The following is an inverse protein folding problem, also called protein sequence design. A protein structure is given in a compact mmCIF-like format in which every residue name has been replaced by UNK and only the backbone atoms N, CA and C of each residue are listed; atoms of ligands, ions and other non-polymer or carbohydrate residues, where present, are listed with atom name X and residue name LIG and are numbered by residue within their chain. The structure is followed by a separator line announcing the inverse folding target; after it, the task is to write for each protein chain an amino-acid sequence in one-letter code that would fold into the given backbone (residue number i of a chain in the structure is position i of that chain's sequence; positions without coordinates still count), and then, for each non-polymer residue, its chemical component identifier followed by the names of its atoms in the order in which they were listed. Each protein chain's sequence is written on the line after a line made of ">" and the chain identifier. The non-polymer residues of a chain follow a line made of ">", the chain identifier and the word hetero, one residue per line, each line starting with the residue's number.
data_IF_037093314435
#
_entry.id   IF_037093314435
#
_cell.length_a   1.000
_cell.length_b   1.000
_cell.length_c   1.000
_cell.angle_alpha   90.00
_cell.angle_beta   90.00
_cell.angle_gamma   90.00
#
_symmetry.space_group_name_H-M   'P 1'
#
loop_
_entity.id
_entity.type
_entity.pdbx_description
1 polymer ?
#
# COMPACT_ATOMS: atom_id res chain seq x y z
N UNK A 1 -17.17 19.97 -10.07
CA UNK A 1 -16.72 19.21 -11.02
C UNK A 1 -16.14 20.61 -11.94
N UNK A 2 -17.38 21.82 -12.54
CA UNK A 2 -16.71 22.74 -13.14
C UNK A 2 -15.65 23.48 -12.66
N UNK A 3 -15.37 23.89 -11.24
CA UNK A 3 -14.42 24.55 -10.43
C UNK A 3 -13.06 23.63 -10.39
N UNK A 4 -13.12 22.49 -10.61
CA UNK A 4 -11.84 21.87 -10.97
C UNK A 4 -11.24 22.02 -12.64
N UNK A 5 -12.18 21.98 -13.30
CA UNK A 5 -11.73 21.97 -14.71
C UNK A 5 -11.92 23.58 -15.09
N UNK A 6 -12.12 25.01 -14.35
CA UNK A 6 -12.32 26.17 -14.57
C UNK A 6 -10.84 26.17 -14.23
N UNK A 7 -10.31 25.74 -12.97
CA UNK A 7 -8.94 25.44 -12.35
C UNK A 7 -8.21 25.27 -13.05
N UNK A 8 -7.80 23.89 -13.49
CA UNK A 8 -7.31 23.36 -14.38
C UNK A 8 -6.63 24.12 -15.93
N UNK A 9 -7.59 24.86 -16.28
CA UNK A 9 -7.78 25.67 -17.19
C UNK A 9 -6.42 26.90 -17.03
N UNK A 10 -6.61 27.28 -15.90
CA UNK A 10 -5.97 29.09 -15.51
C UNK A 10 -4.46 28.73 -14.84
N UNK A 11 -4.48 27.24 -14.57
CA UNK A 11 -2.87 26.66 -13.55
C UNK A 11 -1.95 26.89 -14.71
N UNK A 12 -0.79 27.37 -14.29
CA UNK A 12 0.58 27.73 -15.48
C UNK A 12 0.68 25.79 -15.38
N UNK A 13 1.49 25.79 -16.45
CA UNK A 13 2.47 24.54 -16.80
C UNK A 13 3.89 24.44 -15.94
N UNK A 14 4.40 23.35 -15.28
CA UNK A 14 3.66 22.10 -15.48
C UNK A 14 2.69 22.31 -14.52
N UNK A 15 1.55 20.98 -14.31
CA UNK A 15 0.71 21.03 -13.57
C UNK A 15 0.87 19.77 -12.55
N UNK A 16 0.25 19.68 -11.34
CA UNK A 16 0.53 18.35 -10.28
C UNK A 16 -1.13 18.02 -10.20
N UNK A 17 -1.38 17.21 -10.09
CA UNK A 17 -2.93 16.66 -9.28
C UNK A 17 -2.46 15.71 -8.18
N UNK A 18 -3.00 16.68 -7.00
CA UNK A 18 -2.72 15.42 -5.67
C UNK A 18 -4.00 14.60 -5.03
N UNK A 19 -4.65 13.36 -5.76
CA UNK A 19 -5.66 13.16 -4.65
C UNK A 19 -5.03 12.94 -3.10
N UNK A 20 -6.06 13.24 -2.56
CA UNK A 20 -5.85 12.97 -0.92
C UNK A 20 -6.98 12.69 -0.67
N UNK A 21 -8.29 12.41 -1.58
CA UNK A 21 -9.76 11.51 -0.96
C UNK A 21 -9.61 10.09 -0.64
N UNK A 22 -10.74 9.96 -0.24
CA UNK A 22 -10.79 8.13 -0.43
C UNK A 22 -11.90 7.73 -1.51
N UNK A 23 -11.95 8.89 -2.17
CA UNK A 23 -13.19 8.58 -3.09
C UNK A 23 -12.59 7.58 -4.60
N UNK A 24 -13.48 6.51 -4.84
CA UNK A 24 -13.40 5.73 -5.60
C UNK A 24 -13.75 6.64 -7.03
N UNK A 25 -14.78 7.51 -7.04
CA UNK A 25 -15.57 8.09 -8.20
C UNK A 25 -14.63 9.01 -9.19
N UNK A 26 -13.77 9.66 -7.58
CA UNK A 26 -12.79 10.55 -8.42
C UNK A 26 -11.39 9.47 -8.97
N UNK A 27 -11.25 8.46 -8.27
CA UNK A 27 -10.25 7.75 -8.17
C UNK A 27 -10.42 7.07 -10.28
N UNK A 28 -11.35 6.83 -10.98
CA UNK A 28 -11.84 6.48 -11.84
C UNK A 28 -12.26 7.70 -12.72
N UNK A 29 -11.52 8.82 -12.63
CA UNK A 29 -11.05 10.18 -13.79
C UNK A 29 -10.22 10.57 -13.93
N UNK A 30 -8.85 9.43 -13.18
CA UNK A 30 -7.62 9.74 -13.55
C UNK A 30 -7.44 9.84 -14.81
N UNK A 31 -7.77 8.95 -15.80
CA UNK A 31 -7.31 8.62 -17.39
C UNK A 31 -7.97 10.17 -17.63
N UNK A 32 -9.15 11.03 -17.54
CA UNK A 32 -9.16 12.74 -18.16
C UNK A 32 -8.17 13.41 -17.71
N UNK A 33 -8.06 13.40 -16.29
CA UNK A 33 -6.92 14.22 -15.75
C UNK A 33 -5.34 14.13 -16.67
N UNK A 34 -4.74 12.80 -16.59
CA UNK A 34 -3.51 12.16 -17.28
C UNK A 34 -3.65 12.67 -18.70
N UNK A 35 -4.79 12.69 -19.50
CA UNK A 35 -4.75 12.93 -20.94
C UNK A 35 -4.71 14.18 -20.61
N UNK A 36 -4.82 15.03 -20.05
CA UNK A 36 -4.99 16.87 -19.50
C UNK A 36 -3.29 17.17 -19.86
N UNK A 37 -2.52 16.22 -20.06
CA UNK A 37 -1.52 16.45 -18.89
C UNK A 37 -0.73 16.51 -17.93
N UNK A 38 -2.10 16.09 -17.19
CA UNK A 38 -0.84 16.29 -15.25
C UNK A 38 -0.13 15.27 -14.58
N UNK A 39 0.49 15.57 -13.87
CA UNK A 39 1.21 14.41 -13.17
C UNK A 39 0.35 14.60 -12.26
N UNK A 40 0.36 12.99 -11.73
CA UNK A 40 -0.84 12.84 -10.75
C UNK A 40 0.21 12.08 -9.48
N UNK A 41 -0.27 12.90 -8.20
CA UNK A 41 0.17 12.19 -7.02
C UNK A 41 -0.71 11.62 -6.45
N UNK A 42 -0.95 10.09 -5.76
CA UNK A 42 -2.16 9.83 -5.10
C UNK A 42 -1.94 9.42 -3.51
N UNK A 43 -2.66 9.37 -2.86
CA UNK A 43 -2.70 8.67 -1.55
C UNK A 43 -3.90 7.80 -1.24
N UNK A 44 -4.96 7.75 -2.28
CA UNK A 44 -5.93 7.09 -2.57
C UNK A 44 -5.62 5.88 -3.19
N UNK A 45 -5.75 5.19 -2.17
CA UNK A 45 -5.51 3.68 -2.67
C UNK A 45 -6.99 3.03 -3.85
N UNK A 46 -7.97 3.69 -4.19
CA UNK A 46 -8.91 3.52 -5.07
C UNK A 46 -8.40 3.33 -6.31
N UNK A 47 -7.47 4.19 -6.75
CA UNK A 47 -6.96 4.37 -7.72
C UNK A 47 -6.09 3.13 -8.49
N UNK A 48 -5.39 2.43 -7.16
CA UNK A 48 -4.34 1.20 -7.55
C UNK A 48 -5.25 -0.02 -7.35
N UNK A 49 -6.19 0.14 -7.17
CA UNK A 49 -7.10 -1.18 -6.45
C UNK A 49 -8.50 -1.81 -7.86
N UNK A 50 -8.43 -0.24 -8.03
CA UNK A 50 -9.54 -0.71 -9.53
C UNK A 50 -9.71 -2.05 -10.22
N UNK A 51 -10.95 -2.08 -10.91
CA UNK A 51 -10.48 -3.74 -11.63
C UNK A 51 -9.44 -3.53 -12.78
N UNK A 52 -8.88 -4.57 -12.73
CA UNK A 52 -7.11 -4.49 -13.77
C UNK A 52 -7.35 -3.82 -14.83
N UNK A 53 -8.83 -4.14 -15.73
CA UNK A 53 -8.70 -2.98 -17.22
C UNK A 53 -8.70 -1.61 -16.83
N UNK A 54 -9.52 -1.29 -15.76
CA UNK A 54 -9.66 0.10 -15.47
C UNK A 54 -8.19 0.85 -15.09
N UNK A 55 -7.68 0.00 -14.21
CA UNK A 55 -6.27 0.25 -13.38
C UNK A 55 -4.94 0.16 -14.81
N UNK A 56 -4.89 -0.70 -15.88
CA UNK A 56 -4.37 -0.79 -16.95
C UNK A 56 -4.32 0.37 -17.73
N UNK A 57 -5.55 0.53 -17.75
CA UNK A 57 -6.00 2.31 -18.99
C UNK A 57 -5.15 3.49 -18.19
N UNK A 58 -5.18 3.40 -17.14
CA UNK A 58 -4.69 4.42 -16.17
C UNK A 58 -2.98 4.48 -16.17
N UNK A 59 -2.62 3.30 -16.41
CA UNK A 59 -1.02 3.20 -16.40
C UNK A 59 -1.10 3.48 -18.35
N UNK A 60 -1.68 2.80 -19.12
CA UNK A 60 -1.83 3.44 -20.49
C UNK A 60 -1.26 4.84 -20.52
N UNK A 61 -2.41 5.60 -20.42
CA UNK A 61 -2.86 6.98 -20.39
C UNK A 61 -1.19 7.47 -19.91
N UNK A 62 -1.09 7.44 -18.66
CA UNK A 62 0.22 8.16 -18.28
C UNK A 62 1.52 7.37 -19.19
N UNK A 63 1.84 6.30 -19.61
CA UNK A 63 2.58 6.40 -20.55
C UNK A 63 2.70 6.51 -21.93
N UNK A 64 1.04 7.19 -22.33
CA UNK A 64 1.08 7.77 -23.96
C UNK A 64 1.42 9.41 -23.59
N UNK A 65 1.11 9.96 -22.73
CA UNK A 65 1.42 11.28 -22.01
C UNK A 65 1.97 11.95 -21.58
N UNK A 66 3.02 10.75 -21.15
CA UNK A 66 4.46 10.48 -20.80
C UNK A 66 4.30 11.73 -19.14
N UNK A 67 3.25 11.50 -18.64
CA UNK A 67 3.33 11.98 -17.32
C UNK A 67 3.25 10.90 -16.20
N UNK A 68 3.64 11.46 -14.91
CA UNK A 68 3.90 10.36 -13.63
C UNK A 68 2.51 10.16 -12.92
N UNK A 69 2.51 8.58 -12.59
CA UNK A 69 1.71 8.66 -11.45
C UNK A 69 2.38 7.98 -10.12
N UNK A 70 2.51 9.12 -9.41
CA UNK A 70 3.30 8.17 -8.12
C UNK A 70 2.40 7.83 -7.05
N UNK A 71 2.08 6.82 -6.64
CA UNK A 71 1.59 6.73 -5.18
C UNK A 71 1.85 5.94 -4.36
N UNK A 72 2.92 5.99 -4.03
CA UNK A 72 4.13 5.54 -3.05
C UNK A 72 3.54 5.66 -1.16
N UNK A 73 2.14 6.76 -0.76
CA UNK A 73 1.70 6.06 -0.38
C UNK A 73 0.41 5.64 0.21
N UNK A 74 -0.05 5.20 -0.52
CA UNK A 74 -1.06 4.18 -0.66
C UNK A 74 -1.02 2.93 0.20
N UNK A 75 0.81 2.32 0.33
CA UNK A 75 0.78 1.95 1.26
C UNK A 75 2.19 1.88 2.03
N UNK A 76 1.48 1.57 3.69
CA UNK A 76 3.02 2.23 4.28
C UNK A 76 2.94 3.35 4.68
N UNK A 77 2.12 4.23 4.28
CA UNK A 77 2.11 6.26 4.79
C UNK A 77 3.36 6.62 4.36
N UNK A 78 4.11 6.90 4.67
CA UNK A 78 5.61 7.33 4.29
C UNK A 78 6.46 6.60 4.01
N UNK A 79 6.56 5.21 4.45
CA UNK A 79 7.44 4.40 4.47
C UNK A 79 7.69 3.86 2.58
N UNK A 80 9.09 3.84 2.22
CA UNK A 80 9.63 4.25 0.69
C UNK A 80 9.39 2.81 0.03
N UNK A 81 8.19 1.48 0.16
CA UNK A 81 7.95 0.30 -0.06
C UNK A 81 8.06 0.69 -1.38
N UNK A 82 7.11 1.11 -2.30
CA UNK A 82 6.80 1.21 -3.43
C UNK A 82 8.16 1.41 -4.18
N UNK A 83 8.63 2.57 -4.25
CA UNK A 83 10.10 2.86 -4.80
C UNK A 83 10.81 2.52 -4.35
N UNK A 84 10.98 1.54 -3.34
CA UNK A 84 11.79 0.42 -3.36
C UNK A 84 12.28 -1.20 -4.25
N UNK A 85 10.75 -0.94 -4.49
CA UNK A 85 10.33 -1.92 -5.63
C UNK A 85 10.68 -1.35 -6.92
N UNK A 86 10.52 -0.39 -7.27
CA UNK A 86 10.91 0.30 -8.86
C UNK A 86 12.28 0.25 -8.79
N UNK A 87 12.99 0.68 -7.91
CA UNK A 87 14.37 0.43 -7.42
C UNK A 87 15.41 -0.22 -8.17
N UNK A 88 14.91 -1.75 -7.01
CA UNK A 88 15.05 -3.31 -6.78
C UNK A 88 15.40 -3.83 -9.09
N UNK A 89 13.47 -3.42 -9.65
CA UNK A 89 12.71 -3.72 -10.56
C UNK A 89 14.07 -3.22 -11.85
N UNK A 90 14.25 -1.78 -11.32
CA UNK A 90 15.26 -0.81 -12.49
C UNK A 90 16.87 -1.33 -12.49
N UNK A 91 17.01 -1.77 -11.22
CA UNK A 91 18.20 -2.41 -11.21
C UNK A 91 18.71 -4.04 -11.78
N UNK A 92 17.49 -4.31 -12.30
CA UNK A 92 17.21 -5.59 -13.12
C UNK A 92 17.44 -6.53 -11.75
N UNK A 93 16.80 -6.50 -10.43
CA UNK A 93 17.06 -7.31 -9.80
C UNK A 93 15.37 -7.77 -9.69
N UNK A 94 15.31 -9.42 -9.32
CA UNK A 94 13.97 -10.03 -9.27
C UNK A 94 13.37 -10.42 -8.02
N UNK A 95 12.35 -9.42 -7.58
CA UNK A 95 11.83 -10.03 -6.34
C UNK A 95 10.94 -11.38 -6.42
N UNK A 96 10.80 -12.13 -5.29
CA UNK A 96 10.48 -13.56 -5.04
C UNK A 96 9.49 -13.74 -4.17
N UNK A 97 9.77 -13.00 -3.47
CA UNK A 97 8.34 -12.81 -2.13
C UNK A 97 8.53 -11.07 -1.55
N UNK A 98 7.52 -11.37 -1.10
CA UNK A 98 7.02 -9.71 -0.04
C UNK A 98 5.91 -10.66 1.01
N UNK A 99 6.66 -10.35 1.93
CA UNK A 99 5.66 -10.68 3.05
C UNK A 99 5.78 -9.75 4.35
N UNK A 100 4.73 -9.43 4.58
CA UNK A 100 4.49 -8.29 6.28
C UNK A 100 3.64 -7.89 6.43
N UNK A 101 3.55 -7.29 7.65
CA UNK A 101 2.09 -6.61 8.30
C UNK A 101 1.77 -5.93 8.00
N UNK A 102 0.91 -5.32 7.19
CA UNK A 102 0.49 -4.37 6.52
C UNK A 102 -0.34 -3.32 7.14
N UNK A 103 -1.52 -3.56 8.33
CA UNK A 103 -2.24 -3.03 9.29
C UNK A 103 -1.44 -2.49 10.81
N UNK A 104 -1.56 -1.24 10.91
CA UNK A 104 -1.17 -1.11 12.51
C UNK A 104 -2.12 -1.89 13.65
N UNK A 105 -3.69 -1.80 13.11
CA UNK A 105 -4.46 -1.85 14.20
C UNK A 105 -3.89 -3.20 14.62
N UNK A 106 -4.17 -4.16 13.37
CA UNK A 106 -3.60 -5.46 13.49
C UNK A 106 -2.90 -6.28 14.35
N UNK A 107 -1.75 -4.61 14.25
CA UNK A 107 -0.02 -5.49 14.50
C UNK A 107 -0.19 -4.93 16.07
N UNK A 108 -1.15 -3.92 15.90
CA UNK A 108 -1.43 -3.16 18.07
C UNK A 108 -2.10 -4.47 18.81
N UNK A 109 -3.44 -5.20 17.93
CA UNK A 109 -4.38 -6.21 18.53
C UNK A 109 -3.21 -7.43 19.01
N UNK A 110 -2.16 -7.95 17.84
CA UNK A 110 -1.73 -8.99 17.60
C UNK A 110 -0.26 -9.18 18.86
N UNK A 111 -0.01 -8.21 19.31
CA UNK A 111 1.37 -7.48 19.71
C UNK A 111 0.87 -7.58 21.44
N UNK A 112 -0.28 -6.91 21.45
CA UNK A 112 -1.33 -6.81 23.01
C UNK A 112 -1.73 -7.40 23.31
N UNK A 113 -2.06 -8.52 22.81
CA UNK A 113 -3.02 -10.02 23.09
C UNK A 113 -2.37 -11.07 23.65
N UNK A 114 -2.14 -11.27 25.11
CA UNK A 114 -1.31 -12.17 25.92
C UNK A 114 -2.18 -13.42 26.33
N UNK A 115 -3.64 -13.42 26.42
CA UNK A 115 -4.54 -14.07 26.59
C UNK A 115 -5.39 -14.12 28.08
N UNK A 116 -4.96 -12.63 28.85
CA UNK A 116 -5.48 -12.08 30.10
C UNK A 116 -6.74 -11.85 30.03
N UNK A 117 -7.03 -11.46 29.05
CA UNK A 117 -8.59 -10.99 28.48
C UNK A 117 -9.06 -11.64 27.56
N UNK A 118 -10.47 -11.69 27.06
CA UNK A 118 -10.80 -11.85 26.06
C UNK A 118 -10.66 -11.04 24.69
N UNK A 119 -10.21 -11.45 23.53
CA UNK A 119 -9.78 -10.86 22.63
C UNK A 119 -10.91 -9.35 22.08
N UNK A 120 -11.87 -9.36 22.30
CA UNK A 120 -12.83 -8.76 21.95
C UNK A 120 -12.42 -7.48 23.13
N UNK A 121 -11.90 -7.43 24.27
CA UNK A 121 -11.71 -6.84 25.34
C UNK A 121 -10.43 -5.78 24.79
N UNK A 122 -9.55 -6.10 24.11
CA UNK A 122 -8.36 -6.04 23.02
C UNK A 122 -9.28 -4.72 21.66
N UNK A 123 -9.90 -5.39 21.27
CA UNK A 123 -10.47 -5.08 20.24
C UNK A 123 -11.08 -3.45 20.66
N UNK A 124 -11.84 -3.39 21.95
CA UNK A 124 -12.70 -1.90 22.43
C UNK A 124 -11.55 -1.34 22.78
N UNK A 125 -10.36 -1.81 23.64
CA UNK A 125 -8.98 -0.78 24.10
C UNK A 125 -8.88 0.10 22.87
N UNK A 126 -8.18 -0.91 21.35
CA UNK A 126 -7.97 -0.68 20.12
C UNK A 126 -8.74 0.43 19.49
N UNK A 127 -9.72 0.31 20.15
CA UNK A 127 -11.08 1.66 19.25
C UNK A 127 -10.82 2.82 20.40
N UNK A 128 -10.95 2.74 21.23
CA UNK A 128 -10.99 4.01 22.73
C UNK A 128 -9.72 4.84 22.05
N UNK A 129 -8.70 3.91 22.16
CA UNK A 129 -7.22 5.06 21.50
C UNK A 129 -7.33 5.29 20.11
N UNK A 130 -8.53 4.80 19.41
CA UNK A 130 -8.58 5.80 18.07
C UNK A 130 -7.63 4.95 17.36
N UNK A 131 -7.30 3.82 17.19
CA UNK A 131 -6.39 3.04 16.58
C UNK A 131 -7.29 1.85 15.55
N UNK A 132 -8.50 1.65 15.72
CA UNK A 132 -9.76 1.30 14.46
C UNK A 132 -10.22 2.02 13.84
N UNK A 133 -10.59 1.63 12.52
CA UNK A 133 -11.78 2.60 11.84
C UNK A 133 -13.43 2.73 12.44
N UNK A 134 -13.80 3.82 12.74
CA UNK A 134 -14.93 3.70 13.46
C UNK A 134 -15.50 2.71 13.71
N UNK A 135 -16.18 1.33 12.85
CA UNK A 135 -16.26 -0.39 12.89
C UNK A 135 -15.26 -1.19 12.93
N UNK A 136 -14.67 -1.39 14.27
CA UNK A 136 -13.34 -2.44 14.20
C UNK A 136 -13.28 -3.65 13.49
N UNK A 137 -14.50 -4.01 12.83
CA UNK A 137 -14.95 -5.38 12.02
C UNK A 137 -14.04 -5.18 10.41
N UNK A 138 -14.07 -3.82 10.18
CA UNK A 138 -13.37 -3.59 8.93
C UNK A 138 -12.04 -4.15 8.96
N UNK A 139 -11.04 -3.37 10.27
CA UNK A 139 -9.87 -3.68 10.34
C UNK A 139 -9.75 -5.79 10.43
N UNK A 140 -10.85 -6.02 11.35
CA UNK A 140 -10.64 -7.42 11.48
C UNK A 140 -10.74 -8.04 10.04
N UNK A 141 -11.57 -7.49 8.95
CA UNK A 141 -12.02 -8.07 7.96
C UNK A 141 -10.51 -8.64 6.98
N UNK A 142 -9.99 -8.11 7.29
CA UNK A 142 -8.35 -8.26 6.64
C UNK A 142 -8.82 -7.50 5.26
N UNK A 143 -9.64 -7.10 4.69
CA UNK A 143 -9.93 -6.23 3.26
C UNK A 143 -8.93 -4.95 3.04
N UNK A 144 -8.16 -3.89 3.90
CA UNK A 144 -7.38 -3.30 3.59
C UNK A 144 -5.86 -3.84 3.54
N UNK A 145 -5.38 -4.88 4.07
CA UNK A 145 -4.20 -5.22 3.80
C UNK A 145 -4.47 -6.42 2.13
N UNK A 146 -5.56 -6.78 2.54
CA UNK A 146 -5.50 -7.33 0.73
C UNK A 146 -5.69 -6.32 -0.34
N UNK A 147 -6.15 -5.10 0.04
CA UNK A 147 -5.24 -4.39 -0.85
C UNK A 147 -4.89 -3.63 -0.73
N UNK A 148 -3.43 -3.63 -0.06
CA UNK A 148 -2.44 -3.23 0.29
C UNK A 148 -1.29 -4.09 -0.65
N UNK A 149 -1.64 -5.29 -0.66
CA UNK A 149 -0.56 -6.38 -0.81
C UNK A 149 -1.03 -6.45 -2.56
N UNK A 150 -2.45 -5.81 -3.38
CA UNK A 150 -2.68 -5.76 -4.71
C UNK A 150 -1.68 -4.55 -5.07
N UNK A 151 -1.91 -4.15 -4.08
CA UNK A 151 -1.23 -2.51 -4.88
C UNK A 151 0.64 -2.67 -4.88
N UNK A 152 1.00 -3.84 -4.27
CA UNK A 152 2.69 -4.05 -4.24
C UNK A 152 2.88 -5.11 -5.37
N UNK A 153 1.71 -6.36 -5.39
CA UNK A 153 1.90 -7.02 -6.40
C UNK A 153 1.72 -6.02 -8.15
N UNK A 154 1.41 -5.17 -7.93
CA UNK A 154 1.03 -4.31 -9.49
C UNK A 154 2.14 -3.19 -9.35
N UNK A 155 2.53 -2.83 -8.73
CA UNK A 155 4.04 -2.26 -8.31
C UNK A 155 5.28 -3.08 -9.21
N UNK A 156 5.31 -4.99 -8.59
CA UNK A 156 6.03 -5.11 -9.27
C UNK A 156 5.56 -5.44 -10.59
N UNK A 157 4.43 -5.65 -11.13
CA UNK A 157 3.81 -5.38 -12.92
C UNK A 157 2.99 -6.77 -12.99
N UNK A 158 3.01 -7.36 -11.88
CA UNK A 158 1.95 -8.46 -11.70
C UNK A 158 0.05 -8.45 -12.19
N UNK A 159 -0.24 -8.84 -12.91
CA UNK A 159 -1.42 -8.67 -13.13
C UNK A 159 -2.61 -9.28 -12.62
N UNK A 160 -2.43 -8.65 -11.68
CA UNK A 160 -3.60 -9.27 -10.23
C UNK A 160 -4.69 -8.56 -10.13
N UNK A 161 -6.23 -9.33 -9.99
CA UNK A 161 -7.18 -8.58 -8.72
C UNK A 161 -7.28 -8.88 -7.21
N UNK A 162 -8.19 -8.15 -6.87
CA UNK A 162 -8.65 -8.59 -5.70
C UNK A 162 -9.17 -9.62 -5.38
N UNK A 163 -9.62 -10.62 -6.23
CA UNK A 163 -9.90 -11.30 -6.41
C UNK A 163 -8.98 -12.74 -6.36
N UNK A 164 -7.73 -12.78 -7.11
CA UNK A 164 -7.07 -13.49 -7.26
C UNK A 164 -5.71 -13.67 -5.62
N UNK A 165 -6.21 -12.59 -4.47
CA UNK A 165 -5.96 -13.23 -3.60
C UNK A 165 -6.53 -13.51 -2.22
N UNK A 166 -5.78 -14.36 -1.99
CA UNK A 166 -6.69 -15.73 -1.30
C UNK A 166 -6.83 -14.55 0.48
N UNK A 167 -8.24 -14.19 1.47
CA UNK A 167 -8.45 -13.69 2.11
C UNK A 167 -8.92 -14.48 3.30
N UNK A 168 -8.15 -14.76 4.43
CA UNK A 168 -8.64 -15.41 5.76
C UNK A 168 -8.85 -13.92 6.66
N UNK A 169 -10.35 -13.70 7.03
CA UNK A 169 -10.60 -12.68 7.82
C UNK A 169 -9.73 -13.06 9.26
N UNK A 170 -9.79 -12.53 10.06
CA UNK A 170 -9.50 -12.64 11.19
C UNK A 170 -11.31 -13.00 11.90
N UNK A 171 -12.17 -12.34 11.72
CA UNK A 171 -13.25 -12.29 12.13
C UNK A 171 -14.41 -13.52 11.45
N UNK A 172 -14.96 -14.65 12.53
CA UNK A 172 -15.09 -15.53 12.16
C UNK A 172 -16.37 -15.10 11.23
N UNK A 173 -16.43 -16.28 10.48
CA UNK A 173 -17.80 -16.26 9.06
C UNK A 173 -19.07 -15.66 9.50
N UNK A 174 -19.75 -14.94 8.88
CA UNK A 174 -20.88 -14.91 9.51
C UNK A 174 -20.64 -13.61 9.95
N UNK A 175 -19.91 -13.06 10.91
CA UNK A 175 -20.24 -12.37 12.15
C UNK A 175 -19.50 -10.32 11.54
N UNK A 176 -19.37 -10.89 10.23
CA UNK A 176 -19.10 -9.07 9.21
C UNK A 176 -20.93 -8.78 8.85
N UNK A 177 -21.42 -9.51 8.85
CA UNK A 177 -23.09 -9.19 8.34
C UNK A 177 -23.61 -8.75 9.16
N UNK A 178 -23.88 -9.01 10.40
CA UNK A 178 -24.31 -8.63 11.61
C UNK A 178 -24.66 -7.03 11.79
N UNK A 179 -25.46 -6.61 12.40
CA UNK A 179 -25.16 -5.00 13.51
C UNK A 179 -24.07 -5.20 14.57
N UNK A 180 -24.26 -4.45 14.86
CA UNK A 180 -22.75 -4.18 16.02
C UNK A 180 -23.66 -4.91 16.96
N UNK A 181 -24.41 -4.79 17.89
CA UNK A 181 -25.27 -5.17 18.93
C UNK A 181 -25.59 -6.95 19.17
N UNK A 182 -25.62 -7.34 17.47
CA UNK A 182 -25.62 -8.43 17.52
C UNK A 182 -24.27 -9.23 17.50
N UNK A 183 -23.78 -8.89 16.64
CA UNK A 183 -21.91 -9.17 16.60
C UNK A 183 -21.52 -8.76 18.17
N UNK A 184 -21.81 -8.19 19.09
CA UNK A 184 -21.35 -7.72 20.08
C UNK A 184 -21.89 -8.74 21.00
N UNK A 185 -22.99 -9.65 20.91
CA UNK A 185 -23.50 -10.34 21.91
C UNK A 185 -23.28 -12.18 21.55
N UNK A 186 -22.52 -11.82 19.92
CA UNK A 186 -22.08 -13.00 19.49
C UNK A 186 -20.11 -13.26 19.52
N UNK A 187 -19.46 -12.00 20.35
CA UNK A 187 -18.10 -11.80 20.54
C UNK A 187 -17.39 -13.09 20.84
N UNK A 188 -18.14 -14.07 21.69
CA UNK A 188 -17.14 -15.14 22.28
C UNK A 188 -17.05 -16.18 21.03
N UNK A 189 -17.68 -16.22 20.02
CA UNK A 189 -17.07 -16.60 18.60
C UNK A 189 -16.02 -16.43 18.23
N UNK A 190 -15.41 -15.28 18.07
CA UNK A 190 -14.24 -14.43 17.60
C UNK A 190 -13.25 -14.68 19.13
N UNK A 191 -13.38 -14.79 20.06
CA UNK A 191 -12.69 -14.64 21.59
C UNK A 191 -12.13 -15.80 21.68
N UNK A 192 -12.80 -17.03 21.50
CA UNK A 192 -12.75 -18.41 21.40
C UNK A 192 -11.72 -18.88 20.31
N UNK A 193 -11.78 -18.69 18.88
CA UNK A 193 -11.46 -18.86 18.15
C UNK A 193 -9.85 -18.62 18.15
N UNK A 194 -9.69 -16.99 18.59
CA UNK A 194 -8.38 -16.45 19.20
C UNK A 194 -7.56 -17.01 20.16
N UNK A 195 -8.20 -17.37 21.27
CA UNK A 195 -8.18 -17.63 22.39
C UNK A 195 -6.92 -19.46 21.99
N UNK A 196 -8.14 -19.92 21.29
CA UNK A 196 -7.09 -21.44 21.07
C UNK A 196 -6.09 -21.65 20.01
N UNK A 197 -5.76 -20.65 18.92
CA UNK A 197 -4.69 -20.15 18.59
C UNK A 197 -3.85 -19.81 18.99
N UNK A 198 -4.09 -18.74 19.90
CA UNK A 198 -3.01 -18.43 20.52
C UNK A 198 -2.03 -19.08 21.82
N UNK A 199 -3.19 -19.89 22.32
CA UNK A 199 -2.68 -21.17 22.98
C UNK A 199 -1.50 -21.76 22.26
N UNK A 200 -1.99 -22.54 20.97
CA UNK A 200 -1.72 -23.60 20.34
C UNK A 200 -0.22 -22.98 19.96
N UNK A 201 -0.06 -21.38 19.33
CA UNK A 201 1.15 -20.21 18.99
C UNK A 201 1.93 -20.51 20.54
N UNK A 202 1.44 -20.28 21.39
CA UNK A 202 2.30 -20.08 22.55
C UNK A 202 2.75 -21.11 23.34
N UNK A 203 2.20 -21.90 23.22
CA UNK A 203 2.73 -23.74 23.16
C UNK A 203 4.02 -23.69 22.81
N UNK A 204 4.16 -23.70 21.27
CA UNK A 204 5.52 -23.76 20.34
C UNK A 204 6.08 -22.72 20.22
N UNK A 205 6.51 -21.76 21.31
CA UNK A 205 7.11 -20.93 21.28
C UNK A 205 7.32 -19.71 20.30
N UNK A 206 5.91 -19.59 19.65
CA UNK A 206 5.79 -18.24 18.35
C UNK A 206 4.98 -17.50 19.25
N UNK A 207 5.12 -16.73 18.39
CA UNK A 207 3.48 -15.30 18.32
C UNK A 207 3.00 -15.48 16.93
N UNK A 208 1.24 -14.68 17.28
CA UNK A 208 0.66 -14.77 16.19
C UNK A 208 0.96 -13.16 15.61
N UNK A 209 0.82 -13.24 14.23
CA UNK A 209 0.62 -12.32 12.85
C UNK A 209 0.07 -12.09 12.26
N UNK A 210 -0.84 -11.04 11.90
CA UNK A 210 -1.66 -11.06 10.28
C UNK A 210 -0.99 -10.15 9.39
N UNK A 211 -0.62 -11.56 8.43
CA UNK A 211 0.65 -11.49 7.14
C UNK A 211 -0.13 -11.52 5.93
N UNK A 212 0.50 -10.51 5.17
CA UNK A 212 0.27 -10.37 3.43
C UNK A 212 1.26 -11.20 2.82
N UNK A 213 0.90 -12.40 1.99
CA UNK A 213 2.28 -12.77 1.45
C UNK A 213 1.95 -12.72 -0.07
N UNK A 214 2.81 -12.33 -1.04
CA UNK A 214 2.85 -12.67 -2.20
C UNK A 214 4.05 -13.16 -2.67
N UNK A 215 4.08 -14.45 -3.33
CA UNK A 215 5.44 -15.47 -3.88
C UNK A 215 5.03 -14.96 -5.33
N UNK A 216 6.10 -14.78 -6.16
CA UNK A 216 6.09 -15.19 -7.61
C UNK A 216 6.69 -16.44 -7.79
N UNK A 217 6.01 -17.51 -8.57
CA UNK A 217 6.98 -18.79 -8.92
C UNK A 217 6.35 -18.38 -10.72
N UNK A 218 6.98 -19.90 -10.88
CA UNK A 218 7.11 -20.44 -12.57
C UNK A 218 5.34 -20.75 -12.80
N UNK A 219 5.11 -20.84 -12.35
CA UNK A 219 3.06 -20.98 -12.43
C UNK A 219 2.11 -19.61 -12.77
N UNK A 220 2.99 -18.54 -11.47
CA UNK A 220 2.47 -17.68 -11.74
C UNK A 220 2.55 -17.06 -9.98
N UNK A 221 1.69 -16.04 -9.89
CA UNK A 221 2.17 -15.20 -8.96
C UNK A 221 0.70 -16.05 -7.42
N UNK A 222 1.48 -15.91 -6.27
CA UNK A 222 0.49 -16.55 -5.28
C UNK A 222 0.45 -15.67 -4.47
N UNK A 223 -0.89 -15.45 -3.74
CA UNK A 223 -1.09 -13.98 -2.88
C UNK A 223 -2.35 -14.79 -2.12
N UNK A 224 -1.74 -14.46 -0.42
CA UNK A 224 -2.65 -14.57 0.32
C UNK A 224 -2.46 -13.61 1.88
N UNK A 225 -3.47 -13.55 2.24
CA UNK A 225 -3.58 -12.80 3.98
C UNK A 225 -4.11 -13.14 4.79
N UNK A 226 -3.50 -13.89 5.91
CA UNK A 226 -4.34 -14.45 7.17
C UNK A 226 -3.25 -14.61 8.60
N UNK A 227 -4.04 -14.97 9.05
CA UNK A 227 -2.80 -15.33 10.83
C UNK A 227 -2.05 -16.28 10.31
N UNK A 228 -0.87 -16.06 11.19
CA UNK A 228 0.08 -16.87 11.52
C UNK A 228 0.79 -17.25 12.53
N UNK A 229 1.49 -17.69 12.71
CA UNK A 229 2.16 -18.18 14.03
C UNK A 229 3.61 -18.02 13.58
N UNK A 230 4.40 -17.35 14.18
CA UNK A 230 5.88 -17.38 13.39
C UNK A 230 7.02 -17.48 14.50
N UNK A 231 7.92 -17.81 14.31
CA UNK A 231 9.11 -18.25 15.07
C UNK A 231 9.57 -16.87 15.41
N UNK A 232 10.07 -16.78 16.96
CA UNK A 232 11.10 -16.02 17.55
C UNK A 232 11.67 -15.43 16.74
N UNK A 233 13.08 -15.56 15.44
CA UNK A 233 13.74 -15.28 14.79
C UNK A 233 13.61 -14.98 13.53
N UNK A 234 11.80 -15.28 12.98
CA UNK A 234 11.31 -14.55 11.86
C UNK A 234 11.62 -12.98 11.95
N UNK A 235 11.14 -12.30 10.88
CA UNK A 235 11.62 -10.96 10.96
C UNK A 235 10.06 -10.06 11.65
N UNK A 236 9.27 -11.14 11.22
CA UNK A 236 7.43 -10.12 12.30
C UNK A 236 7.58 -10.98 13.16
N UNK A 237 8.47 -11.33 14.17
CA UNK A 237 7.97 -11.55 15.18
C UNK A 237 8.63 -10.43 16.18
N UNK A 238 9.70 -9.66 16.18
CA UNK A 238 10.11 -8.13 16.73
C UNK A 238 9.38 -7.30 15.93
N UNK A 239 8.44 -6.80 16.35
CA UNK A 239 7.99 -5.46 15.73
C UNK A 239 7.24 -4.60 17.00
N UNK A 240 7.14 -3.64 16.69
CA UNK A 240 6.47 -2.73 18.04
C UNK A 240 4.96 -2.76 17.40
N UNK A 241 4.03 -2.39 18.59
CA UNK A 241 2.57 -2.20 17.94
C UNK A 241 2.33 -0.97 17.49
N UNK A 242 1.56 -1.12 16.66
CA UNK A 242 1.10 -0.31 15.32
C UNK A 242 2.24 -0.01 14.20
N UNK A 243 3.75 -1.05 13.88
CA UNK A 243 4.55 -1.08 13.01
C UNK A 243 3.80 -1.55 11.72
N UNK A 244 4.32 -1.15 10.47
CA UNK A 244 3.90 -2.02 9.58
C UNK A 244 5.47 -2.55 9.06
N UNK A 245 5.59 -3.39 8.76
CA UNK A 245 7.20 -4.13 8.42
C UNK A 245 6.57 -5.26 7.03
N UNK A 246 7.56 -4.89 6.03
CA UNK A 246 7.88 -5.58 4.90
C UNK A 246 9.54 -5.81 5.08
N UNK A 247 9.00 -7.22 4.40
CA UNK A 247 9.91 -8.54 4.43
C UNK A 247 10.37 -8.56 2.96
N UNK A 248 11.10 -8.50 1.85
CA UNK A 248 11.43 -8.60 0.63
C UNK A 248 12.64 -9.68 0.40
N UNK A 249 13.15 -10.20 -0.63
CA UNK A 249 13.21 -11.25 -0.81
C UNK A 249 13.34 -11.21 -2.18
N UNK A 250 14.44 -11.21 -2.82
CA UNK A 250 14.93 -11.06 -4.07
C UNK A 250 16.15 -11.93 -5.08
N UNK A 251 16.38 -11.84 -5.85
CA UNK A 251 17.69 -12.57 -6.22
C UNK A 251 19.15 -12.00 -5.60
N UNK A 252 19.21 -10.61 -5.06
CA UNK A 252 20.30 -10.17 -4.50
C UNK A 252 20.19 -10.42 -3.05
N UNK A 253 18.82 -10.78 -2.21
CA UNK A 253 18.51 -10.55 -0.92
C UNK A 253 17.82 -11.77 -0.73
N UNK A 254 18.76 -12.85 -0.42
CA UNK A 254 18.02 -14.24 -0.41
C UNK A 254 17.98 -14.61 0.72
N UNK A 255 19.36 -14.58 1.07
CA UNK A 255 19.89 -15.19 2.62
C UNK A 255 19.70 -13.92 4.01
N UNK A 256 19.55 -12.71 3.17
CA UNK A 256 19.17 -12.17 3.90
C UNK A 256 18.35 -10.90 3.57
N UNK A 257 16.98 -11.03 3.51
CA UNK A 257 15.96 -10.36 2.96
C UNK A 257 15.97 -8.96 3.34
N UNK A 258 15.65 -7.88 2.31
CA UNK A 258 14.96 -6.50 2.83
C UNK A 258 13.94 -6.53 3.84
N UNK A 259 14.39 -5.76 4.83
CA UNK A 259 13.19 -5.19 5.77
C UNK A 259 13.27 -3.83 5.85
N UNK A 260 11.71 -3.26 5.86
CA UNK A 260 11.73 -2.15 6.02
C UNK A 260 10.73 -1.98 6.70
N UNK A 261 10.39 -1.29 7.91
CA UNK A 261 9.70 -1.43 9.32
C UNK A 261 9.97 -0.03 10.10
N UNK A 262 8.16 0.67 10.18
CA UNK A 262 8.11 1.73 10.80
C UNK A 262 6.64 1.78 10.67
N UNK A 263 6.35 3.64 10.66
CA UNK A 263 4.47 4.02 11.57
C UNK A 263 4.27 3.58 9.97
N UNK A 264 2.93 2.60 10.08
CA UNK A 264 2.00 2.46 8.84
C UNK A 264 1.01 3.36 8.44
N UNK A 265 0.57 4.38 9.80
CA UNK A 265 -0.12 5.30 9.23
C UNK A 265 0.54 6.25 9.95
N UNK A 266 -0.04 7.72 9.75
CA UNK A 266 -0.08 8.86 10.10
C UNK A 266 0.36 10.06 9.32
N UNK A 267 -0.43 11.04 10.22
CA UNK A 267 -0.94 12.63 9.34
C UNK A 267 0.44 12.48 8.96
N UNK A 268 1.45 13.10 9.89
CA UNK A 268 2.96 13.60 9.52
C UNK A 268 3.66 12.75 8.61
N UNK A 269 3.56 11.44 8.58
CA UNK A 269 4.45 10.52 7.65
C UNK A 269 3.77 10.23 6.43
N UNK A 270 2.68 10.57 6.50
CA UNK A 270 2.13 10.28 4.93
C UNK A 270 2.12 11.35 4.56
N UNK A 271 2.23 12.66 4.92
CA UNK A 271 2.58 14.25 4.52
C UNK A 271 3.29 14.01 3.75
N UNK A 272 4.81 13.86 4.57
CA UNK A 272 6.29 13.24 4.09
C UNK A 272 6.13 12.85 2.49
N UNK A 273 5.75 11.48 2.80
CA UNK A 273 5.70 10.73 1.89
C UNK A 273 5.19 11.56 0.56
N UNK A 274 4.22 12.23 0.61
CA UNK A 274 3.16 13.13 -0.65
C UNK A 274 4.62 13.81 -1.04
N UNK A 275 5.07 14.55 0.36
CA UNK A 275 5.95 15.72 0.06
C UNK A 275 7.65 14.94 -0.92
N UNK A 276 7.88 13.71 -0.40
CA UNK A 276 9.20 13.04 -1.14
C UNK A 276 8.39 12.98 -2.79
N UNK A 277 7.07 12.62 -3.38
CA UNK A 277 6.35 11.85 -4.35
C UNK A 277 6.71 13.50 -5.51
N UNK A 278 6.19 14.66 -4.85
CA UNK A 278 6.24 15.89 -5.35
C UNK A 278 7.37 16.17 -5.38
N UNK A 279 8.83 16.44 -4.64
CA UNK A 279 10.21 16.66 -4.71
C UNK A 279 10.59 15.31 -6.29
N UNK A 280 10.16 14.27 -6.40
CA UNK A 280 10.52 13.65 -7.04
C UNK A 280 10.51 14.20 -8.31
N UNK A 281 9.00 14.47 -8.77
CA UNK A 281 8.69 14.85 -9.91
C UNK A 281 9.16 16.41 -9.99
N UNK A 282 9.03 17.43 -9.44
CA UNK A 282 10.11 18.54 -9.58
C UNK A 282 11.45 18.49 -9.99
N UNK A 283 11.78 17.43 -9.38
CA UNK A 283 12.92 17.21 -9.67
C UNK A 283 13.32 16.60 -11.25
N UNK A 284 12.66 15.81 -11.46
CA UNK A 284 12.63 15.57 -12.75
C UNK A 284 12.41 16.23 -14.04
N UNK A 285 10.56 17.03 -13.81
CA UNK A 285 10.95 18.72 -14.58
C UNK A 285 11.81 19.50 -14.40
N UNK A 286 12.76 19.81 -13.33
CA UNK A 286 14.17 20.56 -13.86
C UNK A 286 14.74 20.10 -14.60
N UNK A 287 15.25 18.69 -14.51
CA UNK A 287 16.34 18.00 -15.41
C UNK A 287 16.07 17.82 -17.01
N UNK A 288 14.37 18.05 -17.06
CA UNK A 288 13.78 17.72 -18.74
C UNK A 288 13.78 19.48 -18.97
N UNK A 289 13.72 20.31 -18.33
CA UNK A 289 13.57 21.63 -18.63
C UNK A 289 15.57 22.15 -18.98
N UNK A 290 16.24 21.62 -17.89
CA UNK A 290 17.46 21.71 -18.09
C UNK A 290 18.25 20.90 -19.92
N UNK A 291 17.80 19.72 -19.70
CA UNK A 291 18.16 18.98 -21.13
C UNK A 291 17.58 20.20 -22.45
N UNK A 292 15.83 20.57 -22.21
CA UNK A 292 15.85 21.09 -23.86
C UNK A 292 16.30 22.59 -23.66
N UNK A 293 16.82 23.14 -22.75
CA UNK A 293 17.80 24.09 -23.07
C UNK A 293 19.00 23.74 -23.81
N UNK A 294 19.43 23.03 -23.36
CA UNK A 294 20.79 22.47 -23.69
C UNK A 294 20.61 22.18 -25.44
N UNK A 295 19.62 21.54 -25.56
CA UNK A 295 19.52 21.39 -27.03
C UNK A 295 19.19 22.18 -27.59
N UNK A 296 18.64 23.43 -27.12
CA UNK A 296 18.07 24.41 -28.09
C UNK A 296 19.13 25.57 -28.50
N UNK A 297 20.36 25.71 -26.92
CA UNK A 297 21.79 26.23 -27.10
C UNK A 297 22.60 25.84 -28.42
N UNK A 298 22.33 24.29 -28.41
CA UNK A 298 23.04 23.53 -29.56
C UNK A 298 22.80 23.67 -31.01
N UNK A 299 20.93 23.63 -30.87
CA UNK A 299 20.89 23.65 -32.25
C UNK A 299 20.99 25.39 -32.95
N UNK A 300 20.99 26.27 -31.57
CA UNK A 300 21.32 27.84 -32.46
C UNK A 300 23.00 27.87 -32.59
N UNK A 301 23.97 27.12 -32.03
CA UNK A 301 24.84 27.44 -31.99
C UNK A 301 25.24 26.97 -33.85
N UNK A 302 24.86 25.76 -33.82
CA UNK A 302 25.22 24.91 -35.47
C UNK A 302 24.17 26.11 -36.68
N UNK A 303 23.13 26.48 -35.98
CA UNK A 303 22.84 27.02 -36.90
C UNK A 303 23.32 28.90 -37.24
N UNK A 304 24.27 29.27 -36.38
CA UNK A 304 25.28 30.30 -36.63
C UNK A 304 26.31 30.10 -37.25
N UNK A 305 26.66 28.55 -37.09
CA UNK A 305 28.30 28.52 -37.73
C UNK A 305 27.84 27.68 -39.12
N UNK A 306 26.87 27.75 -39.42
CA UNK A 306 26.43 27.47 -40.82
C UNK A 306 25.91 29.19 -41.89
N UNK A 307 25.64 30.45 -41.09
CA UNK A 307 25.36 31.40 -41.66
C UNK A 307 26.18 32.44 -42.09
#
# INVERSE_FOLDING_TARGET
>A
EAQLELALQQLPEPKVLVDLTPSRAFAERYPQFINAGLDLISANKQGVTLPLAQYQQIKQAAEQQQVQWLSNTTVGAGLPVQRLLQELKSSGDIVHRISGIFSGTLSWLLCKYDGSAPFSEFVLQAQAEGLTEPDPRDDLSGKDVQRKLLVLARELGLSLDISDIALTPLLPAGLDTLSWDEFWARRAELDNSLADTYASATSAGKVLRYVATLTVTAQGPLADVKLLSVGADHPLAAIQACDNVFVIESNWYQANPLVLKGPGAGRLVTAGGIHADLAILAKQQMAAAKAARHSQAQAAAWANERA
#
